data_IF_771285467654
#
_entry.id   IF_771285467654
#
_cell.length_a   1.000
_cell.length_b   1.000
_cell.length_c   1.000
_cell.angle_alpha   90.00
_cell.angle_beta   90.00
_cell.angle_gamma   90.00
#
_symmetry.space_group_name_H-M   'P 1'
#
loop_
_entity.id
_entity.type
_entity.pdbx_description
1 polymer ?
#
# COMPACT_ATOMS: atom_id res chain seq x y z
N UNK A 1 -22.24 2.20 -0.19
CA UNK A 1 -21.06 2.92 -0.97
C UNK A 1 -20.84 1.31 -1.73
N UNK A 2 -20.66 1.54 -3.07
CA UNK A 2 -20.25 0.48 -3.87
C UNK A 2 -18.87 0.39 -4.21
N UNK A 3 -17.68 1.49 -4.42
CA UNK A 3 -16.60 1.86 -4.58
C UNK A 3 -15.60 2.58 -3.34
N UNK A 4 -14.53 1.75 -2.99
CA UNK A 4 -13.83 2.31 -2.00
C UNK A 4 -12.33 2.39 -3.15
N UNK A 5 -11.97 4.20 -3.14
CA UNK A 5 -10.69 4.39 -3.88
C UNK A 5 -9.81 3.99 -3.01
N UNK A 6 -8.79 3.47 -2.80
CA UNK A 6 -7.24 3.88 -1.81
C UNK A 6 -5.69 3.91 -2.38
N UNK A 7 -5.80 4.66 -3.37
CA UNK A 7 -4.71 4.74 -3.81
C UNK A 7 -3.46 5.50 -3.32
N UNK A 8 -2.48 5.20 -3.19
CA UNK A 8 -1.29 5.81 -2.47
C UNK A 8 -1.65 6.69 -1.23
N UNK A 9 -2.39 6.01 -0.17
CA UNK A 9 -2.57 6.49 0.69
C UNK A 9 -2.59 5.40 2.21
N UNK A 10 -2.79 3.99 1.87
CA UNK A 10 -2.62 3.42 2.91
C UNK A 10 -1.57 2.71 3.92
N UNK A 11 -0.25 2.73 2.92
CA UNK A 11 1.18 2.25 3.30
C UNK A 11 1.73 3.43 4.25
N UNK A 12 1.07 4.21 5.34
CA UNK A 12 1.34 5.44 5.53
C UNK A 12 0.83 5.06 7.39
N UNK A 13 -0.37 3.79 7.19
CA UNK A 13 -1.17 3.81 8.50
C UNK A 13 -0.70 2.57 9.34
N UNK A 14 -0.18 2.47 10.53
CA UNK A 14 0.29 1.61 11.07
C UNK A 14 -0.37 0.32 11.02
N UNK A 15 0.03 -0.95 11.54
CA UNK A 15 -0.16 -2.28 10.72
C UNK A 15 -2.23 -2.62 11.77
N UNK A 16 -1.60 -2.13 12.77
CA UNK A 16 -2.99 -2.19 13.90
C UNK A 16 -3.92 -1.38 13.67
N UNK A 17 -3.79 -0.23 13.29
CA UNK A 17 -5.38 1.09 12.53
C UNK A 17 -5.27 0.97 11.01
N UNK A 18 -4.20 0.16 10.35
CA UNK A 18 -5.11 -0.39 9.17
C UNK A 18 -5.32 -1.06 8.70
N UNK A 19 -5.27 -2.55 9.58
CA UNK A 19 -6.41 -3.29 9.75
C UNK A 19 -7.97 -2.94 10.32
N UNK A 20 -7.46 -2.52 11.24
CA UNK A 20 -8.85 -1.77 11.17
C UNK A 20 -9.84 -1.11 10.62
N UNK A 21 -9.29 0.04 10.06
CA UNK A 21 -9.93 0.59 8.93
C UNK A 21 -10.40 -0.66 7.59
N UNK A 22 -9.59 -1.15 7.24
CA UNK A 22 -9.80 -2.51 6.57
C UNK A 22 -11.41 -2.91 6.55
N UNK A 23 -11.35 -3.21 7.93
CA UNK A 23 -12.69 -3.47 8.57
C UNK A 23 -13.68 -2.48 8.21
N UNK A 24 -13.68 -1.23 8.90
CA UNK A 24 -14.16 -0.09 8.38
C UNK A 24 -14.53 0.05 7.07
N UNK A 25 -13.90 -0.01 6.04
CA UNK A 25 -13.97 0.03 4.73
C UNK A 25 -14.72 -1.61 4.17
N UNK A 26 -14.72 -2.52 4.98
CA UNK A 26 -15.61 -3.32 4.59
C UNK A 26 -17.25 -3.42 5.04
N UNK A 27 -17.23 -2.87 6.10
CA UNK A 27 -18.48 -2.82 6.75
C UNK A 27 -19.80 -1.75 5.82
N UNK A 28 -18.48 -0.23 5.39
CA UNK A 28 -19.21 0.79 4.69
C UNK A 28 -19.79 0.49 3.08
N UNK A 29 -18.95 -0.82 2.81
CA UNK A 29 -19.13 -1.29 1.56
C UNK A 29 -20.59 -2.00 1.06
N UNK A 30 -21.76 -1.82 0.41
CA UNK A 30 -22.36 -2.49 0.13
C UNK A 30 -21.82 -4.23 -0.58
N UNK A 31 -22.80 -5.09 0.03
CA UNK A 31 -22.33 -6.35 -1.07
C UNK A 31 -22.20 -6.26 -2.09
N UNK A 32 -20.98 -6.76 -2.83
CA UNK A 32 -20.78 -6.55 -4.12
C UNK A 32 -19.79 -5.28 -4.53
N UNK A 33 -19.29 -4.60 -3.51
CA UNK A 33 -18.83 -3.54 -3.46
C UNK A 33 -17.94 -3.80 -3.60
N UNK A 34 -16.61 -2.85 -3.97
CA UNK A 34 -14.99 -2.77 -4.67
C UNK A 34 -14.24 -2.31 -3.69
N UNK A 35 -12.74 -2.74 -3.15
CA UNK A 35 -12.42 -2.02 -2.51
C UNK A 35 -11.13 -1.97 -3.61
N UNK A 36 -10.49 -0.85 -4.61
CA UNK A 36 -9.37 -0.71 -4.92
C UNK A 36 -8.17 0.41 -3.94
N UNK A 37 -6.86 -0.82 -3.91
CA UNK A 37 -6.06 -0.19 -3.10
C UNK A 37 -4.61 -0.16 -3.70
N UNK A 38 -3.85 0.38 -3.42
CA UNK A 38 -2.33 0.57 -3.46
C UNK A 38 -1.15 0.36 -2.87
N UNK A 39 -0.58 -0.70 -2.75
CA UNK A 39 0.33 -0.30 -1.12
C UNK A 39 2.23 -0.56 -2.30
N UNK A 40 2.95 0.63 -1.45
CA UNK A 40 4.10 0.55 -2.07
C UNK A 40 4.83 -1.09 -1.76
N UNK A 41 5.91 -1.36 -3.12
CA UNK A 41 6.55 -2.46 -2.96
C UNK A 41 7.99 -2.39 -2.41
N UNK A 42 8.42 -3.31 -1.71
CA UNK A 42 10.09 -3.36 -1.40
C UNK A 42 11.07 -3.06 -2.69
N UNK A 43 10.45 -3.30 -3.55
CA UNK A 43 11.16 -2.71 -5.17
C UNK A 43 11.55 -1.09 -5.58
N UNK A 44 10.25 -0.80 -4.89
CA UNK A 44 10.12 0.88 -4.70
C UNK A 44 11.56 1.72 -4.36
N UNK A 45 12.00 2.92 -5.00
CA UNK A 45 13.75 3.55 -4.36
C UNK A 45 13.23 3.85 -3.04
N UNK A 46 12.06 3.86 -2.05
CA UNK A 46 12.08 4.83 -1.27
C UNK A 46 12.61 3.43 0.17
N UNK A 47 12.17 2.26 -0.45
CA UNK A 47 12.77 0.80 0.36
C UNK A 47 14.68 0.87 0.64
N UNK A 48 14.93 1.11 -0.98
CA UNK A 48 16.68 1.35 -0.28
C UNK A 48 16.74 2.66 0.43
N UNK A 49 15.96 3.77 1.47
CA UNK A 49 16.51 4.61 2.06
C UNK A 49 15.88 4.06 3.55
N UNK A 50 15.21 2.90 3.62
CA UNK A 50 14.51 2.46 4.90
C UNK A 50 15.24 1.80 6.06
N UNK A 51 15.44 2.09 7.11
CA UNK A 51 15.20 1.74 8.58
C UNK A 51 14.60 0.22 8.77
N UNK A 52 14.78 -0.51 9.44
CA UNK A 52 14.05 -1.75 9.88
C UNK A 52 12.93 -1.44 10.27
N UNK A 53 12.17 -2.23 10.13
CA UNK A 53 10.82 -2.32 10.23
C UNK A 53 10.36 -2.35 11.80
N UNK A 54 9.70 -1.32 12.41
CA UNK A 54 8.95 -1.41 13.72
C UNK A 54 8.64 -2.40 14.14
N UNK A 55 7.87 -3.05 15.08
CA UNK A 55 7.15 -3.16 15.71
C UNK A 55 5.65 -3.04 15.15
N UNK A 56 5.07 -1.61 14.80
CA UNK A 56 4.25 -1.31 14.34
C UNK A 56 3.80 -1.52 12.56
N UNK A 57 4.65 -2.38 12.32
CA UNK A 57 4.62 -2.40 10.48
C UNK A 57 5.28 -1.54 9.74
N UNK A 58 5.92 -0.01 10.34
CA UNK A 58 6.12 0.82 9.72
C UNK A 58 8.11 0.92 9.39
N UNK A 59 8.05 1.18 8.48
CA UNK A 59 10.20 1.69 8.30
C UNK A 59 9.87 3.04 8.19
N UNK A 60 11.27 3.59 9.03
CA UNK A 60 11.86 4.83 8.48
C UNK A 60 12.35 5.32 7.66
N UNK A 61 11.62 5.84 6.79
CA UNK A 61 12.55 6.45 5.47
C UNK A 61 12.97 7.56 5.71
N UNK A 62 14.12 7.82 5.29
CA UNK A 62 15.16 9.47 5.12
C UNK A 62 15.67 9.45 3.85
N UNK A 63 14.79 10.16 3.01
CA UNK A 63 15.31 10.59 2.14
C UNK A 63 16.40 12.17 2.03
N UNK A 64 16.93 12.08 1.62
CA UNK A 64 18.56 13.27 1.41
C UNK A 64 18.64 14.00 0.00
N UNK A 65 18.81 14.75 -0.53
CA UNK A 65 18.84 15.13 -1.78
C UNK A 65 17.94 16.57 -2.02
N UNK A 66 17.25 16.13 -3.19
CA UNK A 66 16.38 17.30 -3.94
C UNK A 66 15.27 17.16 -2.72
N UNK A 67 14.89 16.10 -2.30
CA UNK A 67 13.68 16.06 -1.53
C UNK A 67 14.72 16.02 0.14
N UNK A 68 14.08 16.39 1.14
CA UNK A 68 14.54 16.10 2.46
C UNK A 68 13.44 15.81 3.30
N UNK A 69 13.55 14.65 3.39
CA UNK A 69 12.03 14.50 3.83
C UNK A 69 12.17 13.17 4.96
N UNK A 70 11.44 12.86 5.94
CA UNK A 70 11.24 11.69 6.56
C UNK A 70 10.01 11.32 6.65
N UNK A 71 9.77 10.24 5.95
CA UNK A 71 8.24 8.96 5.89
C UNK A 71 8.79 7.92 6.46
N UNK A 72 7.10 7.48 7.33
CA UNK A 72 7.05 5.90 8.04
C UNK A 72 6.13 5.27 6.47
N UNK A 73 6.64 3.96 6.06
CA UNK A 73 6.32 3.18 5.71
C UNK A 73 5.52 1.58 5.33
N UNK A 74 4.79 1.56 5.46
CA UNK A 74 4.58 0.01 5.19
C UNK A 74 4.63 -0.80 3.56
N UNK A 75 6.21 -1.26 3.59
CA UNK A 75 6.44 -1.83 2.47
C UNK A 75 5.81 -2.98 2.21
N UNK A 76 5.00 -3.83 1.28
CA UNK A 76 4.98 -4.91 0.78
C UNK A 76 6.65 -5.70 -0.02
N UNK A 77 6.81 -6.91 0.14
CA UNK A 77 7.31 -8.38 -0.25
C UNK A 77 6.97 -8.53 -1.45
N UNK A 78 5.63 -8.95 -1.45
CA UNK A 78 4.97 -9.91 -2.72
C UNK A 78 3.42 -9.45 -2.94
N UNK A 79 2.90 -9.54 -4.12
CA UNK A 79 1.88 -8.94 -4.39
C UNK A 79 0.64 -9.98 -3.04
N UNK A 80 1.08 -11.10 -3.47
CA UNK A 80 0.05 -11.96 -2.37
C UNK A 80 0.02 -12.00 -1.29
N UNK A 81 0.79 -10.58 -0.42
CA UNK A 81 0.78 -10.49 1.03
C UNK A 81 -0.60 -9.61 1.06
N UNK A 82 -1.02 -9.03 -0.05
CA UNK A 82 -2.27 -7.86 0.26
C UNK A 82 -3.29 -8.71 0.20
N UNK A 83 -3.80 -10.23 0.02
CA UNK A 83 -4.55 -10.91 0.19
C UNK A 83 -4.95 -11.21 1.91
N UNK A 84 -3.90 -11.04 2.28
CA UNK A 84 -4.02 -11.67 3.86
C UNK A 84 -3.94 -10.45 4.51
N UNK A 85 -3.43 -9.30 4.25
CA UNK A 85 -3.38 -7.62 4.47
C UNK A 85 -5.25 -7.35 4.87
N UNK A 86 -5.75 -7.59 3.31
CA UNK A 86 -6.88 -7.14 3.07
C UNK A 86 -8.75 -7.99 3.34
N UNK A 87 -7.55 -8.96 4.30
CA UNK A 87 -8.85 -9.72 4.71
C UNK A 87 -10.05 -8.49 5.68
N UNK A 88 -11.25 -8.89 5.42
CA UNK A 88 -11.87 -10.04 4.91
C UNK A 88 -12.62 -9.77 3.30
N UNK A 89 -12.18 -9.35 2.60
CA UNK A 89 -12.29 -8.58 0.78
C UNK A 89 -11.81 -10.22 0.28
N UNK A 90 -12.77 -10.82 -0.79
CA UNK A 90 -12.31 -11.47 -1.37
C UNK A 90 -11.70 -10.80 -2.44
N UNK A 91 -10.19 -11.34 -2.88
CA UNK A 91 -9.60 -11.26 -3.56
C UNK A 91 -10.04 -11.30 -5.44
N UNK A 92 -10.33 -10.26 -6.23
CA UNK A 92 -10.86 -9.75 -7.21
C UNK A 92 -9.51 -9.76 -8.29
N UNK A 93 -8.38 -9.42 -7.97
CA UNK A 93 -7.24 -8.91 -8.94
C UNK A 93 -5.79 -8.70 -8.20
N UNK A 94 -4.90 -9.02 -8.54
CA UNK A 94 -3.84 -8.80 -7.49
C UNK A 94 -2.98 -8.33 -8.84
N UNK A 95 -2.09 -6.72 -8.87
CA UNK A 95 -1.32 -6.36 -10.03
C UNK A 95 -0.15 -5.06 -9.31
N UNK A 96 0.36 -4.79 -10.58
CA UNK A 96 1.45 -3.60 -9.47
C UNK A 96 1.51 -2.76 -11.22
N UNK A 97 1.96 -1.85 -10.80
CA UNK A 97 2.88 -0.65 -11.88
C UNK A 97 4.10 -0.14 -11.80
N UNK A 98 5.12 0.60 -12.47
CA UNK A 98 6.08 0.96 -12.23
C UNK A 98 6.35 2.09 -13.44
N UNK A 99 5.54 3.03 -13.02
CA UNK A 99 5.86 4.11 -14.13
C UNK A 99 7.42 4.62 -14.66
N UNK A 100 7.00 4.51 -16.12
CA UNK A 100 8.32 4.96 -16.92
C UNK A 100 8.26 6.12 -16.67
N UNK A 101 9.72 6.94 -15.51
CA UNK A 101 9.87 8.11 -15.58
C UNK A 101 10.34 8.84 -16.38
N UNK A 102 9.75 9.66 -16.94
CA UNK A 102 10.90 10.42 -18.31
C UNK A 102 11.58 11.70 -17.99
N UNK A 103 12.04 12.04 -16.51
CA UNK A 103 13.04 13.14 -15.94
C UNK A 103 13.41 12.14 -14.72
N UNK A 104 14.78 11.95 -15.09
CA UNK A 104 16.35 11.41 -13.89
C UNK A 104 15.99 11.22 -12.59
N UNK A 105 14.74 10.23 -12.30
CA UNK A 105 13.92 9.56 -11.16
C UNK A 105 14.59 8.68 -10.52
N UNK A 106 15.21 9.04 -9.03
CA UNK A 106 15.85 8.49 -8.43
C UNK A 106 15.45 7.02 -8.39
N UNK A 107 14.72 6.07 -8.32
CA UNK A 107 14.53 4.79 -8.64
C UNK A 107 13.31 4.31 -9.70
N UNK A 108 12.85 3.33 -8.81
CA UNK A 108 11.34 2.27 -9.39
C UNK A 108 10.57 3.04 -8.43
N UNK A 109 9.43 3.24 -8.89
CA UNK A 109 8.46 3.79 -8.05
C UNK A 109 6.56 2.65 -8.12
N UNK A 110 7.85 1.82 -8.50
CA UNK A 110 6.89 0.14 -7.81
C UNK A 110 5.67 0.19 -7.03
N UNK A 111 4.38 -0.06 -7.35
CA UNK A 111 3.12 -0.12 -6.43
C UNK A 111 2.74 -1.42 -6.78
N UNK A 112 2.55 -2.14 -5.72
CA UNK A 112 1.23 -3.33 -5.73
C UNK A 112 -0.28 -2.44 -6.08
N UNK A 113 -0.91 -3.04 -6.41
CA UNK A 113 -2.65 -3.36 -6.77
C UNK A 113 -3.03 -4.10 -6.33
N UNK A 114 -4.40 -3.70 -5.29
CA UNK A 114 -5.27 -4.98 -4.55
C UNK A 114 -6.44 -4.15 -4.93
N UNK A 115 -7.60 -5.57 -5.48
CA UNK A 115 -8.61 -5.06 -5.64
C UNK A 115 -9.82 -6.27 -5.21
N UNK A 116 -10.29 -5.61 -4.30
CA UNK A 116 -11.39 -6.87 -3.47
C UNK A 116 -12.81 -6.46 -3.40
N UNK A 117 -13.31 -7.55 -3.36
CA UNK A 117 -14.92 -7.55 -3.12
C UNK A 117 -15.51 -7.83 -1.77
N UNK A 118 -16.46 -7.41 -1.50
CA UNK A 118 -17.44 -7.30 -0.31
C UNK A 118 -18.29 -8.65 -1.10
N UNK A 119 -18.47 -9.60 -0.22
CA UNK A 119 -19.23 -10.61 -0.27
C UNK A 119 -20.62 -10.67 1.22
#
# INVERSE_FOLDING_TARGET
MDIIFANQSLYYIPLKELKQNILEFYELLNTGGILFATMMSKKNYYFSHSQKEEKNGLSKVEINGRLNETSFIHFIDKAQDLENLFQPFETLFLGDYDPINFYNFEGSAHHYIYIGIKK
#
